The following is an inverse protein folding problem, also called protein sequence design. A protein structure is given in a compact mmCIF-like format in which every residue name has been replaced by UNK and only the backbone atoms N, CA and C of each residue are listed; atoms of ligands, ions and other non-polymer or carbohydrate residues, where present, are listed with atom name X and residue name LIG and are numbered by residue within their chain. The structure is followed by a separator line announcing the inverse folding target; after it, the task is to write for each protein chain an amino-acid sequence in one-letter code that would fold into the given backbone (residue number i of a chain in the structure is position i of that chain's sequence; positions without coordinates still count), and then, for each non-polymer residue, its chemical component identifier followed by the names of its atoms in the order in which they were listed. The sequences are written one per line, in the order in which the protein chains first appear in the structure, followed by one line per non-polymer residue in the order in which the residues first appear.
data_IF_125555926820
#
_entry.id   IF_125555926820
#
_cell.length_a   1.000
_cell.length_b   1.000
_cell.length_c   1.000
_cell.angle_alpha   90.00
_cell.angle_beta   90.00
_cell.angle_gamma   90.00
#
_symmetry.space_group_name_H-M   'P 1'
#
loop_
_entity.id
_entity.type
_entity.pdbx_description
1 polymer ?
#
# COMPACT_ATOMS: atom_id res chain seq x y z
N UNK A 1 -26.03 3.05 -3.41
CA UNK A 1 -24.45 3.37 -4.01
C UNK A 1 -24.92 2.25 -5.07
N UNK A 2 -25.50 2.11 -6.65
CA UNK A 2 -25.52 1.07 -7.29
C UNK A 2 -24.03 0.27 -8.37
N UNK A 3 -23.57 1.22 -8.25
CA UNK A 3 -22.31 1.33 -9.06
C UNK A 3 -21.16 0.07 -8.78
N UNK A 4 -21.01 -0.54 -7.33
CA UNK A 4 -20.07 -1.32 -7.34
C UNK A 4 -20.80 -2.84 -7.59
N UNK A 5 -19.79 -3.54 -8.21
CA UNK A 5 -19.36 -5.09 -8.85
C UNK A 5 -19.98 -5.74 -7.49
N UNK A 6 -21.06 -6.80 -7.75
CA UNK A 6 -21.46 -8.01 -6.88
C UNK A 6 -20.49 -8.91 -7.16
N UNK A 7 -20.92 -9.13 -8.44
CA UNK A 7 -20.05 -10.71 -8.38
C UNK A 7 -18.68 -10.99 -9.19
N UNK A 8 -17.42 -9.96 -8.60
CA UNK A 8 -16.43 -9.82 -9.39
C UNK A 8 -15.77 -11.36 -9.70
N UNK A 9 -15.15 -11.47 -10.64
CA UNK A 9 -14.67 -12.63 -11.47
C UNK A 9 -15.33 -13.69 -11.77
N UNK A 10 -16.77 -13.94 -11.42
CA UNK A 10 -17.50 -14.72 -12.46
C UNK A 10 -17.41 -15.32 -13.32
N UNK A 11 -16.69 -14.56 -14.42
CA UNK A 11 -16.60 -14.80 -15.51
C UNK A 11 -15.45 -15.12 -15.92
N UNK A 12 -14.29 -14.97 -14.85
CA UNK A 12 -12.84 -14.84 -15.56
C UNK A 12 -12.06 -14.00 -15.30
N UNK A 13 -12.56 -13.04 -14.88
CA UNK A 13 -12.16 -11.75 -15.03
C UNK A 13 -11.34 -11.43 -13.56
N UNK A 14 -9.88 -11.11 -13.57
CA UNK A 14 -8.78 -10.92 -12.50
C UNK A 14 -8.35 -9.68 -12.52
N UNK A 15 -8.11 -9.56 -11.39
CA UNK A 15 -7.76 -7.88 -11.13
C UNK A 15 -7.60 -7.51 -9.71
N UNK A 16 -6.56 -6.58 -8.64
CA UNK A 16 -7.37 -5.88 -7.44
C UNK A 16 -7.63 -4.71 -7.82
N UNK A 17 -8.69 -4.07 -6.01
CA UNK A 17 -9.14 -3.34 -6.01
C UNK A 17 -8.56 -1.74 -6.34
N UNK A 18 -8.80 -0.99 -6.90
CA UNK A 18 -7.91 0.20 -7.38
C UNK A 18 -7.55 0.59 -6.26
N UNK A 19 -7.81 0.83 -5.39
CA UNK A 19 -6.69 1.22 -4.09
C UNK A 19 -5.90 0.39 -3.49
N UNK A 20 -5.88 -0.72 -3.41
CA UNK A 20 -5.17 -1.74 -3.26
C UNK A 20 -3.73 -1.57 -3.85
N UNK A 21 -3.75 -1.18 -5.25
CA UNK A 21 -2.97 -0.91 -6.25
C UNK A 21 -2.24 0.63 -6.15
N UNK A 22 -3.27 1.35 -5.73
CA UNK A 22 -2.58 2.42 -5.03
C UNK A 22 -1.77 2.38 -3.91
N UNK A 23 -2.13 1.52 -2.96
CA UNK A 23 -1.23 1.15 -1.26
C UNK A 23 -0.32 0.72 -2.35
N UNK A 24 -0.39 -0.70 -2.83
CA UNK A 24 0.99 -1.21 -3.42
C UNK A 24 1.88 -0.07 -4.22
N UNK A 25 1.69 0.89 -4.97
CA UNK A 25 2.88 1.78 -5.57
C UNK A 25 2.80 2.91 -4.55
N UNK A 26 2.31 2.52 -3.49
CA UNK A 26 3.13 4.06 -2.58
C UNK A 26 3.71 3.11 -1.48
N UNK A 27 4.16 1.83 -1.55
CA UNK A 27 4.83 0.93 -1.02
C UNK A 27 5.89 0.90 -1.60
N UNK A 28 6.20 0.53 -3.01
CA UNK A 28 6.96 0.82 -3.58
C UNK A 28 7.67 2.00 -3.38
N UNK A 29 7.19 3.26 -3.68
CA UNK A 29 7.95 4.86 -3.55
C UNK A 29 8.13 4.75 -2.68
N UNK A 30 7.86 4.23 -0.92
CA UNK A 30 8.30 4.09 0.56
C UNK A 30 9.70 3.51 0.64
N UNK A 31 10.29 2.62 -0.54
CA UNK A 31 11.30 1.85 -0.35
C UNK A 31 11.50 0.98 0.63
N UNK A 32 10.62 -0.26 0.30
CA UNK A 32 11.02 -1.07 2.00
C UNK A 32 11.91 -1.82 1.99
N UNK A 33 12.65 -2.16 2.71
CA UNK A 33 13.66 -3.60 2.95
C UNK A 33 13.55 -4.15 2.40
N UNK A 34 13.97 -4.86 0.93
CA UNK A 34 14.18 -5.81 0.00
C UNK A 34 13.97 -7.17 0.66
N UNK A 35 15.20 -7.16 1.29
CA UNK A 35 15.27 -8.41 2.14
C UNK A 35 14.41 -8.90 2.68
N UNK A 36 14.31 -10.20 2.67
CA UNK A 36 12.95 -10.86 3.37
C UNK A 36 13.55 -10.60 5.30
N UNK A 37 12.21 -10.55 6.07
CA UNK A 37 12.62 -10.77 7.23
C UNK A 37 12.87 -11.96 8.18
N UNK A 38 12.41 -13.30 7.11
CA UNK A 38 13.24 -14.33 7.69
C UNK A 38 14.32 -14.50 7.36
N UNK A 39 15.41 -13.86 7.03
CA UNK A 39 16.54 -13.88 6.72
C UNK A 39 17.52 -13.16 8.14
N UNK A 40 18.93 -13.79 8.66
CA UNK A 40 19.12 -12.66 9.72
C UNK A 40 19.42 -11.07 9.21
N UNK A 41 20.03 -10.79 8.21
CA UNK A 41 20.36 -9.61 7.90
C UNK A 41 19.00 -9.04 7.88
N UNK A 42 17.82 -9.53 6.94
CA UNK A 42 16.53 -8.77 6.92
C UNK A 42 15.83 -8.12 8.08
N UNK A 43 15.95 -9.28 9.15
CA UNK A 43 15.30 -9.20 10.50
C UNK A 43 16.45 -7.64 11.18
N UNK A 44 17.82 -8.32 11.06
CA UNK A 44 18.59 -7.13 11.84
C UNK A 44 18.27 -5.95 11.46
N UNK A 45 18.25 -5.65 9.90
CA UNK A 45 17.68 -4.34 9.17
C UNK A 45 16.67 -3.57 9.69
N UNK A 46 15.32 -4.33 9.98
CA UNK A 46 14.39 -3.51 10.83
C UNK A 46 14.02 -3.29 12.21
N UNK A 47 15.25 -4.41 12.63
CA UNK A 47 14.95 -4.34 14.22
C UNK A 47 15.85 -2.55 14.28
N UNK A 48 17.13 -2.83 13.51
CA UNK A 48 17.70 -1.01 13.89
C UNK A 48 17.39 -0.33 13.73
N UNK A 49 15.93 -0.45 12.73
CA UNK A 49 15.22 0.81 12.00
C UNK A 49 14.12 1.18 12.89
N UNK A 50 13.66 -0.19 13.71
CA UNK A 50 12.43 0.26 14.97
C UNK A 50 13.14 0.58 16.46
N UNK A 51 14.29 0.18 17.29
CA UNK A 51 15.15 0.73 17.86
C UNK A 51 15.82 1.64 17.77
N UNK A 52 16.39 2.29 16.92
CA UNK A 52 17.73 3.04 16.85
C UNK A 52 17.37 4.06 17.77
N UNK A 53 16.29 4.41 18.11
CA UNK A 53 16.26 5.52 19.44
C UNK A 53 15.04 5.68 20.23
N UNK A 54 14.53 6.29 21.32
CA UNK A 54 13.59 6.16 22.34
C UNK A 54 12.53 6.43 21.18
N UNK A 55 12.56 7.14 20.37
CA UNK A 55 11.30 7.72 19.79
C UNK A 55 10.82 6.54 18.47
N UNK A 56 11.59 5.96 17.83
CA UNK A 56 11.45 5.30 16.90
C UNK A 56 11.11 3.89 17.83
N UNK A 57 11.29 3.23 19.25
CA UNK A 57 11.16 2.25 20.34
C UNK A 57 9.45 2.47 20.01
N UNK A 58 9.37 3.96 20.43
CA UNK A 58 8.14 4.49 21.05
C UNK A 58 6.81 4.15 19.73
N UNK A 59 7.30 4.48 18.44
CA UNK A 59 6.36 4.24 18.15
C UNK A 59 6.38 2.89 17.56
N UNK A 60 7.33 2.19 16.77
CA UNK A 60 7.69 0.75 16.64
C UNK A 60 6.47 0.13 17.96
N UNK A 61 6.15 0.28 18.85
CA UNK A 61 5.09 -0.61 20.35
C UNK A 61 3.95 0.31 19.89
N UNK A 62 3.69 1.72 19.59
CA UNK A 62 2.36 1.67 19.32
C UNK A 62 2.12 1.53 17.47
N UNK A 63 2.85 0.81 17.08
CA UNK A 63 2.56 0.22 15.43
C UNK A 63 2.40 -1.16 16.16
N UNK A 64 2.15 -1.45 17.35
CA UNK A 64 2.04 -3.29 17.98
C UNK A 64 2.75 -4.32 18.52
N UNK A 65 4.01 -3.76 18.33
CA UNK A 65 5.74 -4.56 18.34
C UNK A 65 5.76 -4.50 20.28
N UNK A 66 4.75 -5.54 20.47
CA UNK A 66 4.68 -5.69 22.02
C UNK A 66 5.59 -6.67 22.83
N UNK A 67 6.68 -7.30 22.20
CA UNK A 67 7.56 -7.94 22.61
C UNK A 67 8.43 -7.14 23.67
N UNK A 68 8.87 -8.00 24.97
CA UNK A 68 9.66 -7.00 25.59
C UNK A 68 10.87 -6.64 25.00
N UNK A 69 11.92 -5.62 26.05
CA UNK A 69 12.91 -5.49 25.41
C UNK A 69 14.03 -6.36 25.48
N UNK A 70 14.06 -6.69 26.76
CA UNK A 70 14.90 -8.24 26.79
C UNK A 70 15.06 -9.42 25.82
N UNK A 71 14.06 -9.40 25.02
CA UNK A 71 13.73 -10.26 23.91
C UNK A 71 14.20 -9.55 22.28
N UNK A 72 14.11 -8.07 22.36
CA UNK A 72 14.65 -7.51 20.96
C UNK A 72 15.90 -7.35 21.07
N UNK A 73 16.49 -7.18 22.11
CA UNK A 73 17.83 -7.49 22.46
C UNK A 73 18.75 -8.75 22.64
N UNK A 74 18.00 -9.73 22.72
CA UNK A 74 18.57 -10.99 21.83
C UNK A 74 18.51 -11.13 20.63
N UNK A 75 17.46 -10.65 19.99
CA UNK A 75 17.46 -11.30 19.03
C UNK A 75 18.32 -10.24 17.81
N UNK A 76 18.81 -9.24 18.44
CA UNK A 76 19.96 -7.88 17.99
C UNK A 76 21.06 -8.97 17.79
N UNK A 77 21.22 -9.42 19.04
CA UNK A 77 22.61 -10.20 19.08
C UNK A 77 22.45 -11.34 18.81
N UNK A 78 21.94 -11.61 17.57
CA UNK A 78 21.69 -13.51 17.50
C UNK A 78 21.43 -14.50 17.99
N UNK A 79 21.21 -13.89 19.45
CA UNK A 79 20.88 -15.37 20.26
C UNK A 79 19.66 -16.15 20.83
N UNK A 80 18.92 -15.43 19.70
CA UNK A 80 17.38 -16.58 19.55
C UNK A 80 17.10 -16.01 18.20
N UNK A 81 16.36 -17.01 17.41
CA UNK A 81 15.50 -17.36 16.18
C UNK A 81 13.90 -16.65 16.84
N UNK A 82 13.63 -15.48 16.36
CA UNK A 82 12.09 -15.37 16.21
C UNK A 82 11.15 -16.65 15.97
N UNK A 83 9.77 -16.65 16.57
CA UNK A 83 8.72 -17.43 15.19
C UNK A 83 8.02 -16.62 14.54
N UNK A 84 7.74 -17.57 14.13
CA UNK A 84 6.55 -16.85 12.54
C UNK A 84 5.98 -16.26 13.26
N UNK A 85 5.04 -15.62 13.87
CA UNK A 85 4.18 -14.63 14.53
C UNK A 85 5.21 -13.43 15.02
N UNK A 86 6.35 -13.62 15.37
CA UNK A 86 7.00 -12.88 15.79
C UNK A 86 7.64 -11.69 14.22
N UNK A 87 8.39 -12.46 13.77
CA UNK A 87 8.84 -12.17 12.41
C UNK A 87 7.48 -11.36 11.24
N UNK A 88 6.13 -11.63 11.43
CA UNK A 88 5.20 -11.05 11.01
C UNK A 88 5.08 -9.88 12.01
N UNK A 89 5.12 -9.91 12.97
CA UNK A 89 4.49 -8.74 13.82
C UNK A 89 6.08 -8.03 13.49
N UNK A 90 6.82 -8.17 13.73
CA UNK A 90 8.54 -6.91 13.36
C UNK A 90 8.08 -6.28 11.67
N UNK A 91 7.66 -7.21 10.61
CA UNK A 91 7.79 -6.89 9.63
C UNK A 91 6.26 -5.64 8.97
N UNK A 92 4.87 -6.52 10.18
CA UNK A 92 4.24 -5.29 10.32
C UNK A 92 4.77 -3.94 10.89
N UNK A 93 5.18 -3.90 12.13
CA UNK A 93 5.34 -2.85 12.54
C UNK A 93 6.27 -1.97 11.81
N UNK A 94 7.50 -2.53 11.31
CA UNK A 94 8.93 -1.78 10.33
C UNK A 94 7.88 -1.75 9.35
N UNK A 95 7.30 -1.40 8.42
CA UNK A 95 6.37 -1.35 7.43
C UNK A 95 5.25 -0.14 7.91
N UNK A 96 4.53 -0.17 9.05
CA UNK A 96 3.78 0.93 9.55
C UNK A 96 4.30 1.86 10.00
N UNK A 97 5.88 1.86 10.58
CA UNK A 97 6.46 2.96 10.98
C UNK A 97 7.34 3.92 10.08
N UNK A 98 7.74 2.98 9.06
CA UNK A 98 8.59 3.60 8.28
C UNK A 98 7.07 4.30 6.75
N UNK A 99 5.91 3.79 6.72
CA UNK A 99 4.86 4.40 5.75
C UNK A 99 4.69 5.99 6.72
N UNK A 100 4.51 5.79 7.99
CA UNK A 100 4.47 7.24 8.77
C UNK A 100 5.45 8.36 8.25
N UNK A 101 6.63 7.52 8.56
CA UNK A 101 8.26 8.03 8.47
C UNK A 101 8.34 9.00 7.21
N UNK A 102 7.87 8.11 6.34
CA UNK A 102 8.14 8.58 4.65
C UNK A 102 6.63 9.28 3.94
N UNK A 103 5.65 9.34 4.99
CA UNK A 103 4.49 10.09 4.15
C UNK A 103 4.51 11.78 3.98
N UNK A 104 5.21 12.38 4.55
CA UNK A 104 5.36 13.70 4.48
C UNK A 104 6.60 14.29 2.97
N UNK A 105 7.19 13.51 3.06
CA UNK A 105 8.06 12.98 1.59
C UNK A 105 7.26 12.69 0.86
N UNK A 106 6.58 11.93 1.02
CA UNK A 106 5.78 11.55 -0.55
C UNK A 106 4.43 12.20 -1.09
N UNK A 107 3.95 13.07 0.05
CA UNK A 107 3.35 13.88 -0.19
C UNK A 107 3.59 15.03 -0.74
N UNK A 108 4.93 15.98 -0.71
CA UNK A 108 5.60 16.60 -1.25
C UNK A 108 5.81 16.30 -2.70
N UNK A 109 6.04 15.03 -2.75
CA UNK A 109 6.47 14.25 -4.36
C UNK A 109 5.47 14.70 -5.01
N UNK A 110 4.40 13.73 -4.77
CA UNK A 110 2.94 13.39 -5.58
C UNK A 110 2.44 14.61 -5.64
N UNK A 111 2.35 15.59 -4.67
CA UNK A 111 1.65 16.96 -5.13
C UNK A 111 2.24 17.78 -5.92
N UNK A 112 3.57 17.93 -6.31
CA UNK A 112 4.88 18.05 -7.17
C UNK A 112 4.50 19.78 -7.44
N UNK A 113 4.58 20.43 -6.44
CA UNK A 113 4.04 22.05 -5.84
C UNK A 113 2.56 22.81 -6.23
N UNK A 114 2.09 21.43 -6.29
CA UNK A 114 0.49 22.38 -6.56
C UNK A 114 0.09 21.29 -8.61
N UNK A 115 1.25 21.02 -9.15
CA UNK A 115 1.09 20.43 -10.55
C UNK A 115 0.22 18.96 -10.65
N UNK A 116 0.32 18.20 -9.65
CA UNK A 116 0.17 16.79 -9.04
C UNK A 116 1.07 15.91 -9.72
N UNK A 117 0.26 14.64 -9.44
CA UNK A 117 0.60 13.54 -10.19
C UNK A 117 -0.27 13.00 -11.50
N UNK A 118 0.32 12.89 -12.12
CA UNK A 118 -0.41 11.60 -13.55
C UNK A 118 -0.79 10.84 -12.97
N UNK A 119 -1.72 9.87 -12.95
CA UNK A 119 -2.35 8.73 -12.77
C UNK A 119 -2.56 8.15 -13.54
N UNK A 120 -2.17 6.55 -14.00
CA UNK A 120 -2.24 6.06 -15.05
C UNK A 120 -3.49 4.48 -14.46
N UNK A 121 -4.02 4.13 -15.37
CA UNK A 121 -5.80 2.83 -14.79
C UNK A 121 -5.57 2.45 -15.51
N UNK A 122 -4.79 0.88 -15.26
CA UNK A 122 -5.09 -0.42 -16.06
C UNK A 122 -6.58 -1.21 -16.18
N UNK A 123 -6.87 -1.63 -17.10
CA UNK A 123 -8.00 -2.12 -16.58
C UNK A 123 -7.92 -3.46 -16.25
N UNK A 124 -8.70 -3.99 -15.49
CA UNK A 124 -9.22 -5.47 -15.35
C UNK A 124 -8.78 -6.13 -15.94
N UNK A 125 -8.01 -7.41 -16.41
CA UNK A 125 -7.63 -8.43 -17.49
C UNK A 125 -8.61 -9.26 -17.44
N UNK A 126 -9.63 -9.26 -19.00
CA UNK A 126 -10.63 -10.02 -19.26
C UNK A 126 -9.95 -11.42 -20.64
N UNK A 127 -8.45 -11.62 -20.56
CA UNK A 127 -7.74 -12.98 -21.43
C UNK A 127 -8.44 -14.30 -20.49
N UNK A 128 -9.05 -14.59 -19.46
CA UNK A 128 -9.76 -15.69 -19.29
C UNK A 128 -11.33 -15.38 -19.28
N UNK A 129 -11.82 -14.55 -19.72
CA UNK A 129 -13.29 -14.32 -20.28
C UNK A 129 -13.95 -14.70 -21.39
N UNK A 130 -14.70 -15.38 -21.79
CA UNK A 130 -15.02 -16.17 -22.72
C UNK A 130 -15.34 -14.29 -23.77
N UNK A 131 -15.32 -14.64 -25.15
CA UNK A 131 -14.91 -13.67 -25.74
C UNK A 131 -16.69 -12.79 -25.99
N UNK A 132 -17.74 -13.60 -26.50
CA UNK A 132 -18.98 -12.75 -26.36
C UNK A 132 -18.96 -11.77 -24.75
N UNK A 133 -18.34 -12.12 -23.63
CA UNK A 133 -18.67 -11.31 -23.00
C UNK A 133 -17.43 -10.34 -22.07
N UNK A 134 -16.37 -10.69 -22.78
CA UNK A 134 -15.26 -9.28 -22.82
C UNK A 134 -15.82 -8.16 -23.20
N UNK A 135 -15.53 -7.35 -22.63
CA UNK A 135 -15.97 -5.53 -23.23
C UNK A 135 -14.77 -4.93 -23.41
N UNK A 136 -14.98 -3.61 -23.86
CA UNK A 136 -13.94 -3.13 -24.61
C UNK A 136 -13.94 -1.84 -23.27
N UNK A 137 -12.60 -2.24 -22.48
CA UNK A 137 -12.35 -1.13 -21.46
C UNK A 137 -10.95 -0.14 -21.58
N UNK A 138 -10.85 0.99 -22.00
CA UNK A 138 -9.79 1.62 -22.32
C UNK A 138 -9.02 1.84 -21.25
N UNK A 139 -7.68 2.00 -21.33
CA UNK A 139 -6.93 2.67 -20.42
C UNK A 139 -7.48 3.93 -20.19
N UNK A 140 -6.91 4.54 -18.73
CA UNK A 140 -7.39 5.82 -18.52
C UNK A 140 -6.54 6.10 -17.83
N UNK A 141 -6.62 7.86 -17.47
CA UNK A 141 -5.41 8.46 -16.82
C UNK A 141 -6.31 9.50 -15.72
N UNK A 142 -5.92 10.24 -15.06
CA UNK A 142 -6.49 11.15 -14.47
C UNK A 142 -5.70 11.77 -13.32
N UNK A 143 -5.09 12.80 -13.31
CA UNK A 143 -4.06 13.74 -12.47
C UNK A 143 -4.78 14.17 -10.89
N UNK A 144 -4.03 13.84 -9.90
CA UNK A 144 -4.24 13.95 -8.34
C UNK A 144 -3.36 15.00 -8.21
N UNK A 145 -4.28 16.16 -7.66
CA UNK A 145 -3.48 17.22 -7.06
C UNK A 145 -3.24 17.20 -5.79
N UNK A 146 -4.31 16.35 -5.29
CA UNK A 146 -4.45 16.49 -3.81
C UNK A 146 -4.10 14.89 -2.85
N UNK A 147 -2.65 14.97 -2.54
CA UNK A 147 -2.90 13.58 -2.45
C UNK A 147 -2.83 13.27 -0.71
N UNK A 148 -3.47 14.26 0.00
CA UNK A 148 -2.92 14.11 1.68
C UNK A 148 -4.16 13.20 2.30
N UNK A 149 -5.61 12.82 1.41
CA UNK A 149 -6.10 11.59 2.31
C UNK A 149 -5.87 10.52 1.91
N UNK A 150 -5.32 10.41 0.60
CA UNK A 150 -4.54 9.08 0.08
C UNK A 150 -3.22 8.64 0.83
N UNK A 151 -2.41 9.82 1.31
CA UNK A 151 -1.38 9.28 1.79
C UNK A 151 -1.50 8.92 3.65
N UNK A 152 -2.17 10.19 3.93
CA UNK A 152 -2.58 9.74 5.37
C UNK A 152 -3.17 8.42 5.46
N UNK A 153 -4.71 8.09 4.74
CA UNK A 153 -5.20 6.71 5.04
C UNK A 153 -4.17 5.30 4.83
N UNK A 154 -2.61 5.37 3.85
CA UNK A 154 -2.28 4.68 3.28
C UNK A 154 -0.82 4.65 4.72
N UNK A 155 -0.94 5.83 4.73
CA UNK A 155 0.48 5.94 6.34
C UNK A 155 -0.30 5.26 7.67
N UNK A 156 -1.99 5.33 7.89
CA UNK A 156 -2.14 4.64 8.67
C UNK A 156 -2.63 3.30 8.80
N UNK A 157 -2.53 2.90 7.70
CA UNK A 157 -3.18 1.44 7.20
C UNK A 157 -4.64 1.56 7.04
N UNK A 158 -5.57 2.16 6.65
CA UNK A 158 -6.49 2.55 7.07
C UNK A 158 -7.16 2.02 5.76
N UNK A 159 -7.26 1.30 5.39
CA UNK A 159 -7.94 0.10 4.08
C UNK A 159 -9.19 1.06 3.52
N UNK A 160 -10.18 1.20 4.51
CA UNK A 160 -11.73 1.91 4.24
C UNK A 160 -11.49 3.30 3.75
N UNK A 161 -10.50 3.80 4.61
CA UNK A 161 -10.03 5.05 3.99
C UNK A 161 -9.52 5.30 3.24
N UNK A 162 -8.90 4.38 2.75
CA UNK A 162 -7.82 4.79 1.49
C UNK A 162 -9.21 4.34 0.37
N UNK A 163 -9.83 3.00 0.33
CA UNK A 163 -10.94 3.15 -0.68
C UNK A 163 -11.41 3.81 -0.95
N UNK A 164 -12.48 4.39 0.63
CA UNK A 164 -12.98 5.82 0.21
C UNK A 164 -12.21 7.37 -0.64
N UNK A 165 -11.02 7.69 -0.13
CA UNK A 165 -10.39 8.60 -1.08
C UNK A 165 -9.73 8.59 -1.79
N UNK A 166 -9.91 7.02 -2.70
CA UNK A 166 -9.52 6.72 -3.83
C UNK A 166 -10.59 6.58 -5.00
N UNK A 167 -11.91 6.27 -4.15
CA UNK A 167 -12.87 6.10 -4.74
C UNK A 167 -13.67 7.83 -5.61
N UNK A 168 -13.36 8.88 -4.82
CA UNK A 168 -13.35 10.34 -4.38
C UNK A 168 -12.34 10.68 -6.08
N UNK A 169 -11.28 9.96 -6.03
CA UNK A 169 -10.76 10.42 -7.18
C UNK A 169 -11.52 9.47 -8.75
N UNK A 170 -11.83 8.39 -8.59
CA UNK A 170 -12.02 8.14 -9.52
C UNK A 170 -12.92 8.19 -9.81
N UNK A 171 -14.23 8.94 -9.50
CA UNK A 171 -15.76 9.43 -9.48
C UNK A 171 -15.22 10.17 -10.70
N UNK A 172 -14.46 11.10 -10.74
CA UNK A 172 -13.78 12.11 -12.00
C UNK A 172 -13.67 11.90 -13.08
N UNK A 173 -13.50 9.93 -13.47
CA UNK A 173 -13.50 9.47 -14.56
C UNK A 173 -15.03 9.51 -15.34
N UNK A 174 -16.35 9.86 -14.26
CA UNK A 174 -17.54 10.19 -15.32
C UNK A 174 -17.90 8.82 -14.96
N UNK A 175 -19.75 8.60 -15.47
CA UNK A 175 -20.80 7.60 -15.59
C UNK A 175 -19.76 5.98 -15.78
N UNK A 176 -18.18 5.98 -16.23
CA UNK A 176 -17.85 4.68 -16.43
C UNK A 176 -16.65 4.09 -15.10
N UNK A 177 -16.34 5.52 -14.13
CA UNK A 177 -15.77 5.33 -13.06
C UNK A 177 -15.90 3.59 -12.32
N UNK A 178 -16.96 2.94 -12.30
CA UNK A 178 -17.18 1.48 -12.05
C UNK A 178 -16.56 0.60 -12.53
N UNK A 179 -16.31 0.99 -13.87
CA UNK A 179 -15.18 -0.26 -14.39
C UNK A 179 -13.68 0.03 -13.94
N UNK A 180 -13.74 0.63 -13.52
CA UNK A 180 -12.07 0.69 -12.72
C UNK A 180 -11.95 0.80 -11.52
N UNK A 181 -13.29 0.48 -10.82
CA UNK A 181 -13.04 -0.44 -9.21
C UNK A 181 -12.31 -1.42 -8.71
N UNK A 182 -12.04 -2.28 -10.13
CA UNK A 182 -10.76 -3.20 -10.20
C UNK A 182 -10.07 -3.25 -11.46
N UNK A 183 -8.95 -3.10 -10.90
CA UNK A 183 -7.58 -2.60 -12.23
C UNK A 183 -6.65 -4.23 -11.74
N UNK A 184 -5.44 -4.25 -13.19
CA UNK A 184 -4.20 -4.97 -12.72
C UNK A 184 -3.53 -4.08 -12.24
N UNK A 185 -3.04 -3.06 -12.95
CA UNK A 185 -2.08 -1.89 -11.86
C UNK A 185 -2.49 -0.34 -12.09
N UNK A 186 -2.00 0.22 -10.90
CA UNK A 186 -2.11 1.73 -11.18
C UNK A 186 -0.44 2.26 -10.91
N UNK A 187 -0.20 3.13 -12.15
CA UNK A 187 1.02 3.74 -12.55
C UNK A 187 1.17 5.02 -11.79
N UNK A 188 2.13 5.83 -11.07
CA UNK A 188 2.27 7.49 -11.00
C UNK A 188 3.12 7.78 -12.21
N UNK A 189 3.40 9.33 -12.82
CA UNK A 189 4.59 9.35 -13.36
C UNK A 189 4.76 10.50 -12.43
N UNK A 190 5.46 10.06 -11.06
CA UNK A 190 6.31 11.19 -10.07
C UNK A 190 7.53 10.61 -9.68
#
# INVERSE_FOLDING_TARGET
MPERTIDFGKYGARGVKGHQAVAARLDDLAGFIATPVTTNRGLLARLHYLTRTPHARAAARSAGLTVTDRTLNAWLKGGRRPTRANLDAVETAYRTVRRHNVARYLLRRLNRQGRGTRVEIHPLDQSHVLRPRQRVVPYRTLNIRHWERLVDAWAAGDDQALDNAWTDHITDLGSQWGQYEYVTTVGFAA
#
